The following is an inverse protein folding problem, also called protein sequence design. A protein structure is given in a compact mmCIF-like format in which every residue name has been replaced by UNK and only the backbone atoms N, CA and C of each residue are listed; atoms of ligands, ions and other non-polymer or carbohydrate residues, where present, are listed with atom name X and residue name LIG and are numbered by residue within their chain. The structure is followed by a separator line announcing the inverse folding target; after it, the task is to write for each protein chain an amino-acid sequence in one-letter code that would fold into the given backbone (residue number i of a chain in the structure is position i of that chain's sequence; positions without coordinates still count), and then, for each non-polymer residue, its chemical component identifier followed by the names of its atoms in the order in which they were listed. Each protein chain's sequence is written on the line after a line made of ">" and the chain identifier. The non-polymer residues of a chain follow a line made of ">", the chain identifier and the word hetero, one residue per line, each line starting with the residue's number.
data_IF_749681523518
#
_entry.id   IF_749681523518
#
_cell.length_a   1.000
_cell.length_b   1.000
_cell.length_c   1.000
_cell.angle_alpha   90.00
_cell.angle_beta   90.00
_cell.angle_gamma   90.00
#
_symmetry.space_group_name_H-M   'P 1'
#
loop_
_entity.id
_entity.type
_entity.pdbx_description
1 polymer ?
#
# COMPACT_ATOMS: atom_id res chain seq x y z
N UNK A 1 53.31 -43.23 -21.70
CA UNK A 1 53.97 -42.94 -20.76
C UNK A 1 55.16 -41.34 -20.72
N UNK A 2 54.94 -41.07 -19.96
CA UNK A 2 55.51 -39.71 -18.98
C UNK A 2 55.80 -38.80 -19.92
N UNK A 3 54.91 -37.02 -19.53
CA UNK A 3 55.88 -36.30 -19.56
C UNK A 3 55.07 -35.69 -18.25
N UNK A 4 56.69 -34.94 -17.50
CA UNK A 4 56.78 -34.23 -15.77
C UNK A 4 56.19 -33.06 -15.94
N UNK A 5 55.40 -32.68 -14.55
CA UNK A 5 54.53 -31.92 -14.07
C UNK A 5 56.15 -31.08 -13.18
N UNK A 6 55.64 -29.87 -12.40
CA UNK A 6 56.21 -29.14 -12.41
C UNK A 6 56.84 -27.88 -12.86
N UNK A 7 56.89 -26.67 -12.98
CA UNK A 7 57.00 -25.88 -11.16
C UNK A 7 56.30 -24.58 -11.38
N UNK A 8 55.36 -23.73 -10.81
CA UNK A 8 54.64 -22.79 -10.73
C UNK A 8 55.82 -22.05 -9.80
N UNK A 9 56.26 -20.81 -9.83
CA UNK A 9 56.64 -19.83 -9.14
C UNK A 9 56.90 -18.70 -9.80
N UNK A 10 55.92 -17.35 -9.20
CA UNK A 10 56.02 -15.67 -8.67
C UNK A 10 54.97 -15.22 -8.62
N UNK A 11 54.69 -14.73 -7.93
CA UNK A 11 53.27 -13.60 -7.77
C UNK A 11 54.54 -12.00 -7.48
N UNK A 12 53.37 -11.22 -8.01
CA UNK A 12 53.96 -9.81 -7.67
C UNK A 12 54.30 -9.23 -9.13
N UNK A 13 53.33 -8.22 -9.40
CA UNK A 13 53.12 -6.77 -8.53
C UNK A 13 52.38 -5.97 -9.93
N UNK A 14 51.13 -5.52 -9.74
CA UNK A 14 50.76 -4.24 -10.40
C UNK A 14 50.08 -3.58 -9.77
N UNK A 15 51.42 -2.41 -9.65
CA UNK A 15 51.76 -0.91 -9.33
C UNK A 15 50.36 0.10 -9.81
N UNK A 16 49.69 0.88 -8.65
CA UNK A 16 48.35 1.79 -9.39
C UNK A 16 48.87 3.00 -10.22
N UNK A 17 47.84 3.80 -11.02
CA UNK A 17 48.14 4.63 -11.87
C UNK A 17 46.59 5.38 -11.65
N UNK A 18 46.91 6.77 -10.87
CA UNK A 18 46.09 7.63 -10.72
C UNK A 18 45.94 8.58 -11.60
N UNK A 19 44.78 8.37 -12.49
CA UNK A 19 44.49 9.81 -13.32
C UNK A 19 42.69 10.03 -13.33
N UNK A 20 43.31 11.44 -12.29
CA UNK A 20 42.22 12.24 -11.88
C UNK A 20 41.30 12.59 -13.35
N UNK A 21 39.72 13.01 -13.08
CA UNK A 21 38.75 13.67 -13.95
C UNK A 21 37.93 14.26 -12.85
N UNK A 22 38.76 16.29 -13.10
CA UNK A 22 37.56 16.52 -12.19
C UNK A 22 36.38 17.22 -13.38
N UNK A 23 35.18 16.59 -12.62
CA UNK A 23 34.21 16.50 -13.43
C UNK A 23 33.46 17.59 -12.62
N UNK A 24 33.01 18.84 -13.08
CA UNK A 24 32.25 19.60 -11.93
C UNK A 24 30.79 19.25 -12.60
N UNK A 25 30.05 18.44 -11.57
CA UNK A 25 28.85 18.12 -11.89
C UNK A 25 27.65 19.28 -11.14
N UNK A 26 26.91 20.15 -11.96
CA UNK A 26 26.43 21.14 -11.34
C UNK A 26 25.09 20.44 -10.98
N UNK A 27 24.59 19.98 -10.21
CA UNK A 27 23.79 19.50 -9.31
C UNK A 27 22.62 20.56 -9.33
N UNK A 28 21.50 20.48 -10.42
CA UNK A 28 20.29 20.91 -10.24
C UNK A 28 19.61 20.04 -9.59
N UNK A 29 19.81 19.79 -8.53
CA UNK A 29 18.66 18.42 -7.68
C UNK A 29 17.19 19.50 -7.83
N UNK A 30 16.61 18.87 -8.58
CA UNK A 30 15.05 19.31 -8.47
C UNK A 30 14.69 18.49 -7.57
N UNK A 31 14.54 18.88 -6.27
CA UNK A 31 13.64 17.85 -5.25
C UNK A 31 12.43 17.53 -5.50
N UNK A 32 11.87 16.71 -6.22
CA UNK A 32 10.66 15.85 -5.92
C UNK A 32 10.85 15.31 -4.92
N UNK A 33 10.03 15.95 -4.02
CA UNK A 33 9.80 15.43 -2.84
C UNK A 33 9.03 14.24 -2.99
N UNK A 34 9.51 13.31 -2.43
CA UNK A 34 8.29 11.91 -2.45
C UNK A 34 6.74 12.05 -1.41
N UNK A 35 6.09 12.34 -1.46
CA UNK A 35 4.71 12.24 -0.95
C UNK A 35 4.45 10.27 -0.54
N UNK A 36 5.08 10.47 0.80
CA UNK A 36 4.75 9.04 0.83
C UNK A 36 2.98 8.92 1.41
N UNK A 37 2.36 8.30 1.49
CA UNK A 37 0.90 8.23 1.84
C UNK A 37 1.64 7.53 3.23
N UNK A 38 0.72 8.28 4.46
CA UNK A 38 0.70 7.67 5.69
C UNK A 38 -0.08 5.91 5.18
N UNK A 39 0.57 5.26 6.54
CA UNK A 39 -0.07 3.85 6.48
C UNK A 39 -1.31 4.01 7.05
N UNK A 40 -2.48 3.75 6.60
CA UNK A 40 -4.11 3.27 7.03
C UNK A 40 -3.67 2.69 8.10
N UNK A 41 -4.89 3.01 9.25
CA UNK A 41 -4.64 2.29 10.93
C UNK A 41 -5.35 1.35 10.67
N UNK A 42 -6.85 1.30 9.40
CA UNK A 42 -7.41 -0.02 9.22
C UNK A 42 -7.70 -0.09 7.55
N UNK A 43 -7.36 -1.42 7.20
CA UNK A 43 -7.64 -1.48 5.76
C UNK A 43 -8.48 -3.14 5.45
N UNK A 44 -8.95 -3.35 4.28
CA UNK A 44 -9.52 -4.33 3.89
C UNK A 44 -9.20 -5.23 2.77
N UNK A 45 -8.68 -6.27 2.43
CA UNK A 45 -8.46 -7.00 1.31
C UNK A 45 -9.47 -8.08 1.04
N UNK A 46 -10.46 -7.47 0.06
CA UNK A 46 -11.78 -8.13 -1.09
C UNK A 46 -10.62 -9.21 -2.08
N UNK A 47 -11.10 -10.83 -1.87
CA UNK A 47 -10.70 -11.75 -2.67
C UNK A 47 -12.22 -12.24 -3.53
N UNK A 48 -11.96 -12.29 -4.55
CA UNK A 48 -13.20 -13.27 -5.09
C UNK A 48 -12.85 -14.81 -5.64
N UNK A 49 -13.76 -15.07 -5.18
CA UNK A 49 -13.93 -16.95 -4.69
C UNK A 49 -15.47 -16.81 -5.60
N UNK A 50 -15.17 -17.81 -6.20
CA UNK A 50 -16.52 -18.66 -7.40
C UNK A 50 -17.57 -17.79 -7.44
N UNK A 51 -18.64 -17.72 -6.55
CA UNK A 51 -19.87 -16.98 -6.70
C UNK A 51 -19.88 -15.66 -5.70
N UNK A 52 -18.84 -15.90 -4.86
CA UNK A 52 -18.84 -14.75 -3.36
C UNK A 52 -17.65 -13.84 -3.46
N UNK A 53 -17.61 -13.12 -2.94
CA UNK A 53 -16.10 -12.23 -2.72
C UNK A 53 -15.97 -12.77 -0.69
N UNK A 54 -14.93 -12.93 -0.51
CA UNK A 54 -14.38 -12.97 0.82
C UNK A 54 -13.73 -11.94 1.03
N UNK A 55 -13.85 -11.66 2.61
CA UNK A 55 -12.85 -9.94 2.60
C UNK A 55 -12.28 -10.30 3.61
N UNK A 56 -11.18 -9.90 3.76
CA UNK A 56 -10.43 -10.22 5.77
C UNK A 56 -10.38 -8.32 5.49
N UNK A 57 -10.46 -7.72 7.10
CA UNK A 57 -10.37 -6.59 7.44
C UNK A 57 -9.52 -6.55 8.73
N UNK A 58 -8.31 -5.69 8.40
CA UNK A 58 -7.46 -5.80 9.71
C UNK A 58 -7.81 -4.19 10.49
N UNK A 59 -8.16 -3.81 11.88
CA UNK A 59 -8.21 -2.73 12.32
C UNK A 59 -6.57 -2.76 13.18
N UNK A 60 -5.52 -2.32 13.09
CA UNK A 60 -4.24 -2.18 13.96
C UNK A 60 -4.41 -0.59 14.78
N UNK A 61 -5.45 0.36 14.54
CA UNK A 61 -5.65 1.34 15.53
C UNK A 61 -5.75 0.40 17.11
N UNK A 62 -5.66 1.67 17.83
CA UNK A 62 -6.26 1.10 19.53
C UNK A 62 -7.72 1.71 19.68
N UNK A 63 -8.28 2.28 18.67
CA UNK A 63 -9.51 2.69 18.92
C UNK A 63 -10.18 1.88 17.73
N UNK A 64 -11.82 1.57 17.95
CA UNK A 64 -12.58 1.00 17.05
C UNK A 64 -12.16 1.44 15.43
N UNK A 65 -13.16 1.08 14.39
CA UNK A 65 -12.94 1.13 13.26
C UNK A 65 -14.17 0.75 12.61
N UNK A 66 -14.10 1.13 11.33
CA UNK A 66 -15.71 0.52 10.59
C UNK A 66 -15.22 0.12 9.24
N UNK A 67 -15.51 -0.83 8.57
CA UNK A 67 -15.53 -1.54 7.26
C UNK A 67 -16.49 -1.11 6.45
N UNK A 68 -16.74 -1.03 5.04
CA UNK A 68 -17.89 -0.95 4.67
C UNK A 68 -17.63 -1.71 3.23
N UNK A 69 -18.36 -2.39 2.55
CA UNK A 69 -18.12 -3.78 1.67
C UNK A 69 -19.37 -3.46 0.43
N UNK A 70 -18.84 -3.42 -0.82
CA UNK A 70 -20.24 -3.34 -2.06
C UNK A 70 -19.40 -4.52 -2.62
N UNK A 71 -20.36 -5.24 -3.46
CA UNK A 71 -20.01 -5.88 -4.56
C UNK A 71 -21.40 -5.99 -5.54
N UNK A 72 -21.26 -5.92 -6.81
CA UNK A 72 -21.73 -5.92 -7.79
C UNK A 72 -21.49 -7.09 -8.45
N UNK A 73 -23.07 -7.91 -8.69
CA UNK A 73 -23.03 -9.42 -8.93
C UNK A 73 -23.45 -9.01 -10.31
N UNK A 74 -23.68 -10.89 -11.37
CA UNK A 74 -23.77 -10.47 -12.52
C UNK A 74 -25.45 -10.60 -12.82
N UNK A 75 -26.13 -10.05 -11.44
CA UNK A 75 -27.51 -10.75 -11.80
C UNK A 75 -28.71 -9.10 -11.76
N UNK A 76 -27.25 -8.31 -12.00
CA UNK A 76 -27.16 -6.66 -10.98
C UNK A 76 -27.47 -6.39 -9.99
N UNK A 77 -27.33 -7.49 -8.75
CA UNK A 77 -27.47 -7.39 -7.74
C UNK A 77 -26.26 -6.65 -6.96
N UNK A 78 -26.84 -5.40 -5.80
CA UNK A 78 -25.86 -4.73 -5.41
C UNK A 78 -25.71 -5.29 -3.85
N UNK A 79 -24.93 -6.09 -3.29
CA UNK A 79 -25.08 -6.43 -1.92
C UNK A 79 -23.92 -5.00 -1.45
N UNK A 80 -24.47 -4.83 -0.32
CA UNK A 80 -23.60 -4.08 0.87
C UNK A 80 -23.44 -4.45 2.48
N UNK A 81 -22.25 -4.33 3.08
CA UNK A 81 -22.12 -4.70 4.56
C UNK A 81 -21.17 -3.52 5.16
N UNK A 82 -21.93 -2.73 6.39
CA UNK A 82 -21.41 -2.42 7.11
C UNK A 82 -20.89 -3.05 8.29
N UNK A 83 -19.53 -3.33 9.03
CA UNK A 83 -19.21 -3.86 9.76
C UNK A 83 -18.52 -3.08 10.68
N UNK A 84 -18.55 -3.02 12.34
CA UNK A 84 -17.81 -2.58 13.31
C UNK A 84 -16.06 -3.47 13.94
N UNK A 85 -15.43 -2.83 13.19
CA UNK A 85 -14.26 -4.00 13.44
C UNK A 85 -13.53 -3.31 15.09
N UNK A 86 -13.53 -3.93 16.08
CA UNK A 86 -12.54 -3.42 17.26
C UNK A 86 -11.28 -3.26 17.14
N UNK A 87 -11.04 -2.48 18.35
CA UNK A 87 -9.32 -2.39 18.55
C UNK A 87 -8.70 -3.97 17.91
N UNK A 88 -7.37 -3.16 17.28
CA UNK A 88 -6.54 -4.62 16.98
C UNK A 88 -6.99 -5.84 16.63
N UNK A 89 -7.61 -5.47 15.84
CA UNK A 89 -8.53 -6.97 15.33
C UNK A 89 -9.10 -7.08 14.00
N UNK A 90 -9.07 -8.28 13.42
CA UNK A 90 -8.70 -8.85 12.15
C UNK A 90 -10.44 -9.23 11.89
N UNK A 91 -10.79 -9.29 11.33
CA UNK A 91 -12.25 -9.99 10.41
C UNK A 91 -12.75 -10.52 9.38
N UNK A 92 -13.29 -11.10 9.30
CA UNK A 92 -13.57 -11.96 7.96
C UNK A 92 -15.13 -11.60 7.23
N UNK A 93 -15.45 -11.41 5.97
CA UNK A 93 -16.55 -11.20 5.86
C UNK A 93 -16.49 -12.08 4.43
N UNK A 94 -18.19 -12.61 4.36
CA UNK A 94 -18.58 -13.01 3.27
C UNK A 94 -19.84 -12.70 2.49
N UNK A 95 -19.69 -12.17 1.13
CA UNK A 95 -20.83 -11.84 0.17
C UNK A 95 -21.03 -12.72 -0.85
N UNK A 96 -22.00 -13.42 -0.86
CA UNK A 96 -22.32 -14.39 -1.63
C UNK A 96 -23.57 -13.84 -2.83
N UNK A 97 -22.90 -13.93 -4.29
CA UNK A 97 -23.48 -13.39 -5.15
C UNK A 97 -24.85 -14.20 -5.18
N UNK A 98 -24.82 -15.52 -4.73
CA UNK A 98 -25.75 -16.87 -5.17
C UNK A 98 -25.43 -17.80 -6.25
N UNK A 99 -26.63 -18.56 -6.43
CA UNK A 99 -26.74 -19.35 -7.00
C UNK A 99 -26.75 -18.96 -8.63
N UNK A 100 -25.88 -19.25 -9.81
CA UNK A 100 -25.73 -18.67 -11.27
C UNK A 100 -25.48 -17.32 -10.92
N UNK A 101 -24.81 -16.72 -10.08
CA UNK A 101 -24.21 -15.13 -10.19
C UNK A 101 -23.05 -15.26 -9.30
N UNK A 102 -22.32 -14.24 -10.10
CA UNK A 102 -20.39 -13.82 -9.83
C UNK A 102 -20.58 -12.86 -9.39
N UNK A 103 -19.61 -12.87 -9.05
CA UNK A 103 -19.23 -10.94 -8.46
C UNK A 103 -18.37 -10.46 -10.47
N UNK A 104 -19.33 -9.15 -10.46
CA UNK A 104 -18.37 -8.48 -11.41
C UNK A 104 -17.60 -7.14 -10.85
N UNK A 105 -18.28 -6.57 -9.94
CA UNK A 105 -17.05 -6.07 -9.17
C UNK A 105 -17.31 -5.80 -7.69
N UNK A 106 -16.11 -5.17 -7.20
CA UNK A 106 -16.18 -5.07 -5.22
C UNK A 106 -15.32 -4.22 -4.91
N UNK A 107 -15.97 -3.63 -3.83
CA UNK A 107 -14.86 -2.61 -3.03
C UNK A 107 -14.83 -2.61 -2.07
N UNK A 108 -13.93 -2.91 -0.64
CA UNK A 108 -14.04 -3.01 0.35
C UNK A 108 -13.24 -1.73 0.99
N UNK A 109 -13.57 -1.32 2.01
CA UNK A 109 -12.77 -0.13 2.59
C UNK A 109 -12.87 -0.44 4.00
N UNK A 110 -11.83 0.16 5.14
CA UNK A 110 -12.05 0.01 6.27
C UNK A 110 -11.21 1.17 6.83
N UNK A 111 -11.51 2.29 7.93
CA UNK A 111 -11.08 3.37 8.52
C UNK A 111 -11.37 3.23 9.81
N UNK A 112 -10.30 3.48 10.85
CA UNK A 112 -10.68 3.78 12.20
C UNK A 112 -11.51 4.91 12.28
N UNK A 113 -11.61 5.08 13.36
CA UNK A 113 -12.39 6.55 14.21
C UNK A 113 -11.54 6.95 14.34
N UNK A 114 -10.18 7.17 14.70
CA UNK A 114 -9.11 8.11 14.50
C UNK A 114 -8.76 8.79 13.02
N UNK A 115 -8.66 8.06 12.36
CA UNK A 115 -8.61 8.64 11.31
C UNK A 115 -9.40 9.09 10.25
N UNK A 116 -10.63 8.79 10.74
CA UNK A 116 -12.22 9.75 10.38
C UNK A 116 -12.02 11.56 10.57
N UNK A 117 -11.49 11.13 12.24
CA UNK A 117 -11.58 12.32 12.92
C UNK A 117 -10.66 13.67 12.80
N UNK A 118 -9.23 12.84 12.35
CA UNK A 118 -8.40 13.30 12.08
C UNK A 118 -8.08 14.26 10.40
N UNK A 119 -8.92 13.33 9.73
CA UNK A 119 -9.18 13.57 8.16
C UNK A 119 -10.32 15.15 8.52
N UNK A 120 -11.37 14.58 9.11
CA UNK A 120 -12.34 15.87 9.23
C UNK A 120 -11.86 17.31 9.90
N UNK A 121 -10.64 17.28 10.94
CA UNK A 121 -10.27 18.45 11.58
C UNK A 121 -9.11 18.94 10.28
N UNK A 122 -8.86 18.20 9.14
CA UNK A 122 -7.70 18.26 8.31
C UNK A 122 -8.47 18.98 7.12
N UNK A 123 -9.79 18.58 6.92
CA UNK A 123 -10.78 19.16 5.77
C UNK A 123 -11.24 20.89 6.67
N UNK A 124 -11.58 20.77 7.70
CA UNK A 124 -12.11 22.04 8.62
C UNK A 124 -10.94 23.01 8.31
N UNK A 125 -9.60 22.56 8.60
CA UNK A 125 -8.29 23.88 8.32
C UNK A 125 -8.12 24.12 6.87
N UNK A 126 -8.37 22.85 5.98
CA UNK A 126 -8.41 23.18 4.00
C UNK A 126 -9.61 24.54 4.34
N UNK A 127 -11.03 24.32 4.52
CA UNK A 127 -11.82 24.90 4.53
C UNK A 127 -11.64 26.43 4.84
N UNK A 128 -11.32 26.88 6.65
CA UNK A 128 -10.52 28.25 6.91
C UNK A 128 -9.80 28.95 5.95
N UNK A 129 -8.56 27.65 6.00
CA UNK A 129 -7.67 28.74 4.86
C UNK A 129 -7.87 29.07 3.44
N UNK A 130 -8.99 28.62 3.08
CA UNK A 130 -9.21 28.75 1.61
C UNK A 130 -10.24 30.23 1.99
N UNK A 131 -11.32 30.15 2.78
CA UNK A 131 -12.05 31.22 3.16
C UNK A 131 -11.00 32.61 3.51
N UNK A 132 -9.90 32.50 4.35
CA UNK A 132 -9.05 33.58 4.95
C UNK A 132 -7.74 34.01 3.06
N UNK A 133 -7.86 33.05 2.48
CA UNK A 133 -7.50 33.72 1.08
C UNK A 133 -8.46 34.07 0.00
N UNK A 134 -9.25 34.25 0.55
CA UNK A 134 -10.41 34.66 -0.76
C UNK A 134 -10.68 36.41 -0.23
N UNK A 135 -10.34 36.61 0.92
CA UNK A 135 -10.41 37.88 1.59
C UNK A 135 -9.78 39.02 1.58
#
# INVERSE_FOLDING_TARGET
>A
MSTPERTTRRRSIVVAAVTGLAAVAVSTTIGAGAAQARPREASCTPVPVDSRVDITCTNTDVGPASAGVMVVCSDLRVLTREERIRPEATIELSLDCGPAAHPVSWNANAKSDHERDRERDADIDRERRSAHNQL
#
